data_IF_905371837305
#
_entry.id   IF_905371837305
#
_cell.length_a   1.000
_cell.length_b   1.000
_cell.length_c   1.000
_cell.angle_alpha   90.00
_cell.angle_beta   90.00
_cell.angle_gamma   90.00
#
_symmetry.space_group_name_H-M   'P 1'
#
loop_
_entity.id
_entity.type
_entity.pdbx_description
1 polymer ?
#
# COMPACT_ATOMS: atom_id res chain seq x y z
N UNK A 1 18.93 17.86 -11.68
CA UNK A 1 19.70 17.32 -10.24
C UNK A 1 19.23 15.09 -10.23
N UNK A 2 20.06 14.74 -10.04
CA UNK A 2 19.31 13.25 -10.22
C UNK A 2 18.68 12.73 -9.08
N UNK A 3 17.35 12.59 -9.45
CA UNK A 3 16.47 12.19 -7.78
C UNK A 3 16.97 10.94 -7.13
N UNK A 4 17.41 11.28 -5.72
CA UNK A 4 17.52 9.92 -5.25
C UNK A 4 16.25 9.48 -4.29
N UNK A 5 16.07 8.17 -4.91
CA UNK A 5 14.77 7.75 -4.23
C UNK A 5 15.12 6.92 -3.09
N UNK A 6 14.33 7.22 -2.17
CA UNK A 6 14.46 6.72 -0.74
C UNK A 6 15.39 5.55 -0.91
N UNK A 7 16.04 4.37 0.05
CA UNK A 7 16.46 3.47 0.46
C UNK A 7 15.68 2.91 1.84
N UNK A 8 14.46 2.10 1.15
CA UNK A 8 13.07 1.80 1.67
C UNK A 8 14.32 0.84 2.67
N UNK A 9 15.53 0.29 2.70
CA UNK A 9 15.88 -0.91 3.44
C UNK A 9 15.58 -1.91 1.87
N UNK A 10 14.57 -1.83 1.16
CA UNK A 10 14.73 -2.72 -0.19
C UNK A 10 16.04 -2.11 -1.12
N UNK A 11 16.61 -2.99 -1.51
CA UNK A 11 17.68 -2.52 -1.83
C UNK A 11 17.48 -3.13 -3.60
N UNK A 12 16.40 -3.96 -3.90
CA UNK A 12 15.73 -4.07 -5.54
C UNK A 12 14.48 -4.17 -4.80
N UNK A 13 13.46 -3.41 -4.95
CA UNK A 13 11.78 -4.28 -5.36
C UNK A 13 11.94 -5.51 -5.90
N UNK A 14 12.20 -5.57 -7.35
CA UNK A 14 12.06 -6.61 -8.42
C UNK A 14 12.47 -7.69 -7.86
N UNK A 15 13.56 -7.68 -6.95
CA UNK A 15 14.51 -8.45 -6.48
C UNK A 15 14.46 -9.40 -5.39
N UNK A 16 13.71 -8.83 -4.27
CA UNK A 16 13.58 -8.97 -2.69
C UNK A 16 11.68 -9.13 -2.60
N UNK A 17 10.81 -8.41 -2.78
CA UNK A 17 9.75 -8.39 -2.38
C UNK A 17 8.54 -9.29 -3.70
N UNK A 18 8.78 -8.62 -4.50
CA UNK A 18 8.06 -9.12 -5.93
C UNK A 18 8.26 -11.09 -5.89
N UNK A 19 9.14 -11.33 -5.27
CA UNK A 19 9.98 -12.71 -5.56
C UNK A 19 8.90 -13.02 -4.39
N UNK A 20 9.45 -13.14 -3.11
CA UNK A 20 8.57 -13.43 -1.93
C UNK A 20 6.93 -13.63 -2.42
N UNK A 21 6.58 -12.62 -3.02
CA UNK A 21 5.10 -12.58 -3.07
C UNK A 21 4.79 -13.88 -4.43
N UNK A 22 5.14 -13.58 -5.21
CA UNK A 22 5.44 -14.54 -6.41
C UNK A 22 6.10 -16.46 -5.89
N UNK A 23 6.51 -16.16 -4.66
CA UNK A 23 6.90 -17.47 -4.14
C UNK A 23 5.74 -18.04 -3.43
N UNK A 24 5.00 -17.39 -2.56
CA UNK A 24 3.89 -17.70 -1.92
C UNK A 24 3.02 -18.36 -2.78
N UNK A 25 2.86 -17.35 -3.60
CA UNK A 25 1.47 -17.58 -4.93
C UNK A 25 2.03 -19.24 -5.28
N UNK A 26 3.67 -19.27 -5.80
CA UNK A 26 3.81 -20.55 -6.41
C UNK A 26 4.08 -21.64 -5.29
N UNK A 27 4.03 -21.94 -4.18
CA UNK A 27 3.44 -22.74 -3.01
C UNK A 27 2.05 -23.22 -2.48
N UNK A 28 1.33 -22.29 -3.43
CA UNK A 28 -0.33 -22.01 -2.74
C UNK A 28 -0.75 -21.57 -1.96
N UNK A 29 0.38 -20.72 -1.21
CA UNK A 29 0.19 -20.10 0.53
C UNK A 29 -0.50 -18.64 -0.50
N UNK A 30 -1.59 -18.33 0.67
CA UNK A 30 -2.22 -17.05 0.58
C UNK A 30 -1.50 -16.02 0.42
N UNK A 31 -1.47 -14.80 -0.40
CA UNK A 31 -0.75 -13.37 -1.22
C UNK A 31 -0.66 -12.62 0.60
N UNK A 32 -1.84 -12.78 1.11
CA UNK A 32 -1.90 -12.09 2.21
C UNK A 32 -2.91 -13.29 3.31
N UNK A 33 -3.21 -12.77 4.41
CA UNK A 33 -4.09 -13.62 5.65
C UNK A 33 -4.56 -12.21 6.10
N UNK A 34 -5.39 -12.97 7.03
CA UNK A 34 -6.18 -12.04 8.32
C UNK A 34 -5.22 -11.19 8.93
N UNK A 35 -3.97 -11.87 9.39
CA UNK A 35 -2.72 -11.08 9.69
C UNK A 35 -2.31 -10.45 9.18
N UNK A 36 -2.76 -10.12 7.68
CA UNK A 36 -1.77 -8.68 6.96
C UNK A 36 -3.32 -7.76 6.27
N UNK A 37 -4.63 -7.84 7.05
CA UNK A 37 -5.34 -6.91 6.79
C UNK A 37 -4.88 -5.19 6.96
N UNK A 38 -3.94 -5.35 8.57
CA UNK A 38 -3.76 -4.14 8.96
C UNK A 38 -2.86 -3.64 7.85
N UNK A 39 -1.98 -4.14 7.04
CA UNK A 39 -0.98 -3.93 6.43
C UNK A 39 -1.56 -3.51 5.03
N UNK A 40 -2.12 -4.04 4.90
CA UNK A 40 -3.22 -4.11 3.21
C UNK A 40 -3.93 -2.39 3.30
N UNK A 41 -4.57 -2.12 4.74
CA UNK A 41 -5.55 -1.11 4.50
C UNK A 41 -4.57 -0.01 5.19
N UNK A 42 -3.68 -0.22 5.31
CA UNK A 42 -2.68 1.16 6.02
C UNK A 42 -1.87 1.41 4.72
N UNK A 43 -1.72 0.45 3.35
CA UNK A 43 -1.16 0.81 2.07
C UNK A 43 -2.62 1.56 1.38
N UNK A 44 -3.67 1.27 1.78
CA UNK A 44 -4.70 2.22 1.18
C UNK A 44 -4.58 3.38 1.19
N UNK A 45 -5.06 3.92 2.76
CA UNK A 45 -4.61 4.44 3.42
C UNK A 45 -3.52 5.75 3.47
N UNK A 46 -2.67 5.39 3.23
CA UNK A 46 -1.66 6.01 3.13
C UNK A 46 -1.27 6.54 1.87
N UNK A 47 -1.78 5.79 0.84
CA UNK A 47 -2.16 5.93 -0.80
C UNK A 47 -3.08 7.55 -0.95
N UNK A 48 -4.39 7.25 -0.06
CA UNK A 48 -5.75 8.15 -0.54
C UNK A 48 -5.39 9.07 0.41
N UNK A 49 -4.40 9.48 1.14
CA UNK A 49 -4.01 10.74 2.04
C UNK A 49 -3.02 11.14 1.24
N UNK A 50 -2.11 10.53 0.60
CA UNK A 50 -0.74 10.98 -0.62
C UNK A 50 -1.49 11.73 -1.87
N UNK A 51 -2.17 10.79 -2.11
CA UNK A 51 -2.54 10.90 -3.66
C UNK A 51 -3.17 12.35 -3.87
N UNK A 52 -2.57 13.07 -4.94
CA UNK A 52 -3.71 13.72 -5.47
C UNK A 52 -5.65 13.51 -5.54
N UNK A 53 -5.91 14.13 -5.46
CA UNK A 53 -7.64 13.93 -5.66
C UNK A 53 -7.87 13.79 -6.86
N UNK A 54 -9.12 13.19 -7.20
CA UNK A 54 -9.38 12.22 -8.52
C UNK A 54 -8.29 11.87 -9.32
N UNK A 55 -7.13 11.67 -9.15
CA UNK A 55 -5.92 10.70 -9.61
C UNK A 55 -6.16 9.39 -9.49
N UNK A 56 -5.43 8.62 -10.74
CA UNK A 56 -5.86 6.99 -10.38
C UNK A 56 -5.20 6.59 -9.22
N UNK A 57 -4.19 6.90 -8.32
CA UNK A 57 -3.54 6.19 -7.65
C UNK A 57 -5.00 6.60 -6.23
N UNK A 58 -5.75 7.68 -6.37
CA UNK A 58 -7.09 7.98 -5.30
C UNK A 58 -7.70 6.96 -5.52
N UNK A 59 -8.04 6.87 -6.95
CA UNK A 59 -9.07 5.87 -7.07
C UNK A 59 -8.88 4.82 -6.87
N UNK A 60 -7.63 4.28 -7.39
CA UNK A 60 -6.97 2.31 -6.56
C UNK A 60 -7.16 2.63 -5.77
N UNK A 61 -6.77 3.42 -4.11
CA UNK A 61 -6.75 3.40 -2.95
C UNK A 61 -8.02 3.32 -2.77
N UNK A 62 -9.17 4.44 -2.98
CA UNK A 62 -10.21 4.22 -2.53
C UNK A 62 -11.10 2.93 -3.00
N UNK A 63 -10.97 2.07 -4.04
CA UNK A 63 -11.46 0.86 -4.48
C UNK A 63 -10.63 -0.03 -3.62
N UNK A 64 -9.27 -0.16 -3.38
CA UNK A 64 -8.88 -1.19 -2.33
C UNK A 64 -9.20 -0.99 -0.73
N UNK A 65 -9.91 0.42 -0.64
CA UNK A 65 -10.61 0.40 0.50
C UNK A 65 -11.95 -0.05 0.76
N UNK A 66 -12.57 -0.15 -0.07
CA UNK A 66 -14.08 -0.62 -0.21
C UNK A 66 -13.78 -1.94 -0.22
N UNK A 67 -13.03 -2.80 -1.30
CA UNK A 67 -12.93 -4.03 -0.69
C UNK A 67 -12.21 -5.26 0.39
N UNK A 68 -11.45 -4.36 0.59
CA UNK A 68 -10.79 -4.82 2.44
C UNK A 68 -12.31 -4.77 3.40
N UNK A 69 -12.87 -4.00 3.05
CA UNK A 69 -14.43 -3.69 4.33
C UNK A 69 -15.25 -4.13 3.28
N UNK A 70 -15.21 -5.45 2.68
CA UNK A 70 -16.29 -6.34 2.13
C UNK A 70 -16.40 -6.88 3.36
N UNK A 71 -17.34 -7.68 3.37
CA UNK A 71 -17.93 -9.17 4.34
C UNK A 71 -17.08 -10.13 3.61
N UNK A 72 -16.19 -10.31 2.54
CA UNK A 72 -15.79 -11.50 1.93
C UNK A 72 -14.40 -11.03 0.78
N UNK A 73 -13.80 -11.29 1.13
CA UNK A 73 -12.20 -10.74 0.78
C UNK A 73 -11.67 -11.22 -0.75
N UNK A 74 -12.25 -10.46 -1.96
CA UNK A 74 -11.91 -11.49 -3.56
C UNK A 74 -10.43 -11.07 -3.67
N UNK A 75 -9.23 -12.40 -3.46
CA UNK A 75 -7.50 -11.77 -3.61
C UNK A 75 -7.98 -11.75 -4.82
N UNK A 76 -8.33 -11.87 -6.01
CA UNK A 76 -7.95 -11.51 -7.37
C UNK A 76 -8.29 -9.80 -7.73
N UNK A 77 -9.04 -9.71 -6.92
CA UNK A 77 -9.15 -7.59 -7.15
C UNK A 77 -8.83 -7.15 -5.70
N UNK A 78 -8.42 -7.52 -5.38
CA UNK A 78 -7.24 -6.56 -3.93
C UNK A 78 -5.84 -6.73 -4.82
N UNK A 79 -5.52 -7.79 -5.16
CA UNK A 79 -4.07 -8.39 -5.62
C UNK A 79 -3.73 -7.09 -6.31
N UNK A 80 -4.35 -7.24 -7.55
CA UNK A 80 -4.19 -5.51 -8.64
C UNK A 80 -4.10 -4.38 -7.96
N UNK A 81 -4.94 -3.84 -7.59
CA UNK A 81 -4.52 -2.70 -6.82
C UNK A 81 -3.14 -2.43 -5.36
N UNK A 82 -3.30 -3.77 -4.43
CA UNK A 82 -1.92 -3.53 -3.84
C UNK A 82 -0.67 -3.48 -4.43
N UNK A 83 -0.74 -3.95 -5.39
CA UNK A 83 0.60 -3.68 -6.66
C UNK A 83 1.17 -2.38 -6.93
N UNK A 84 -0.22 -2.04 -7.82
CA UNK A 84 -0.41 -0.71 -8.37
C UNK A 84 -0.25 0.58 -7.41
N UNK A 85 -0.66 0.34 -6.06
CA UNK A 85 -0.47 1.24 -4.87
C UNK A 85 0.90 1.14 -4.34
N UNK A 86 1.50 -0.04 -4.63
CA UNK A 86 3.03 -0.22 -3.83
C UNK A 86 4.15 0.50 -5.01
N UNK A 87 3.96 0.21 -6.13
CA UNK A 87 4.70 0.73 -7.48
C UNK A 87 4.58 2.33 -6.84
N UNK A 88 3.54 2.57 -7.01
CA UNK A 88 3.48 3.96 -6.96
C UNK A 88 4.05 4.54 -5.97
N UNK A 89 3.66 3.86 -4.89
CA UNK A 89 4.23 4.94 -3.45
C UNK A 89 5.51 4.58 -3.65
N UNK A 90 6.26 3.58 -4.09
CA UNK A 90 8.10 3.29 -4.28
C UNK A 90 8.58 4.63 -5.06
N UNK A 91 7.41 5.25 -6.45
CA UNK A 91 8.19 6.51 -7.00
C UNK A 91 7.65 7.85 -6.19
N UNK A 92 7.34 8.07 -4.88
CA UNK A 92 6.92 9.14 -4.62
C UNK A 92 8.38 9.86 -3.43
N UNK A 93 8.57 11.21 -4.09
CA UNK A 93 9.49 11.91 -3.12
C UNK A 93 9.82 11.51 -2.05
N UNK A 94 11.20 11.32 -1.89
CA UNK A 94 11.15 11.36 -0.27
C UNK A 94 10.73 11.88 1.08
N UNK A 95 10.10 11.13 1.77
CA UNK A 95 9.91 12.19 3.56
C UNK A 95 8.21 11.90 2.96
N UNK A 96 7.58 11.70 1.86
CA UNK A 96 6.06 12.30 1.65
C UNK A 96 5.08 11.15 2.33
N UNK A 97 5.99 9.64 2.25
CA UNK A 97 5.17 8.71 2.95
C UNK A 97 4.84 8.64 3.88
N UNK A 98 6.17 9.06 4.80
CA UNK A 98 6.20 9.28 6.08
C UNK A 98 5.35 10.14 6.73
N UNK A 99 4.99 11.60 5.78
CA UNK A 99 3.95 12.53 6.51
C UNK A 99 2.85 12.65 6.06
N UNK A 100 2.53 11.41 4.89
CA UNK A 100 0.78 10.89 5.16
C UNK A 100 1.14 9.58 6.17
N UNK A 101 1.70 8.60 6.42
CA UNK A 101 1.86 8.44 8.11
C UNK A 101 1.41 9.16 9.57
N UNK A 102 2.04 9.89 9.17
CA UNK A 102 2.41 10.73 10.53
C UNK A 102 0.81 11.85 10.63
N UNK A 103 -0.01 12.20 9.47
CA UNK A 103 -1.04 12.22 9.21
C UNK A 103 -2.37 12.01 10.15
N UNK A 104 -1.62 10.52 9.17
CA UNK A 104 -3.24 9.58 10.10
C UNK A 104 -2.69 9.26 11.90
N UNK A 105 -1.76 9.66 12.01
CA UNK A 105 -1.43 9.35 13.37
C UNK A 105 -1.92 10.32 14.12
N UNK A 106 -1.78 11.43 13.39
CA UNK A 106 -2.55 12.85 14.09
C UNK A 106 -3.84 12.55 14.28
N UNK A 107 -4.30 12.22 13.04
CA UNK A 107 -5.83 12.13 12.74
C UNK A 107 -6.60 11.17 14.38
N UNK A 108 -6.06 10.13 13.99
CA UNK A 108 -6.59 8.85 14.79
C UNK A 108 -6.81 9.79 16.18
N UNK A 109 -5.18 10.34 17.04
CA UNK A 109 -5.23 10.57 18.32
C UNK A 109 -6.26 11.87 18.37
N UNK A 110 -6.40 12.57 17.25
CA UNK A 110 -7.60 13.79 17.60
C UNK A 110 -8.78 12.87 17.19
N UNK A 111 -9.36 12.12 17.24
CA UNK A 111 -10.62 10.90 16.87
C UNK A 111 -10.98 10.08 18.64
N UNK A 112 -9.90 10.24 18.93
CA UNK A 112 -10.05 9.39 20.43
C UNK A 112 -9.48 10.29 21.71
N UNK A 113 -8.88 11.16 21.71
CA UNK A 113 -8.39 12.36 22.20
C UNK A 113 -9.41 13.36 23.34
#
# INVERSE_FOLDING_TARGET
MKERLLPLGIKNPVKTELPALVALEAIGQSWFGEGHLADLRAIALVSSILAEKASDAQSVATELIALLDASELVIDEIRPRVVALTIWMQRQPNGRVQAAIDKLLRQERALHG
#
